data_IF_545876159282
#
_entry.id   IF_545876159282
#
_cell.length_a   1.000
_cell.length_b   1.000
_cell.length_c   1.000
_cell.angle_alpha   90.00
_cell.angle_beta   90.00
_cell.angle_gamma   90.00
#
_symmetry.space_group_name_H-M   'P 1'
#
loop_
_entity.id
_entity.type
_entity.pdbx_description
1 polymer ?
#
# COMPACT_ATOMS: atom_id res chain seq x y z
N UNK A 1 17.43 -9.56 -23.33
CA UNK A 1 18.04 -8.34 -22.60
C UNK A 1 17.31 -8.29 -21.25
N UNK A 2 17.49 -9.08 -20.56
CA UNK A 2 16.97 -8.62 -18.82
C UNK A 2 17.28 -7.51 -18.70
N UNK A 3 16.05 -6.58 -18.37
CA UNK A 3 16.22 -5.25 -17.58
C UNK A 3 16.54 -5.75 -16.35
N UNK A 4 17.64 -5.62 -15.94
CA UNK A 4 18.21 -5.65 -14.01
C UNK A 4 17.29 -4.45 -14.02
N UNK A 5 16.56 -5.22 -13.14
CA UNK A 5 15.56 -4.07 -12.71
C UNK A 5 15.78 -3.85 -11.23
N UNK A 6 16.13 -2.29 -11.70
CA UNK A 6 16.83 -1.54 -10.73
C UNK A 6 15.80 -1.51 -9.34
N UNK A 7 17.23 -1.35 -7.90
CA UNK A 7 16.09 -1.42 -6.64
C UNK A 7 15.68 0.00 -6.57
N UNK A 8 14.11 0.46 -6.36
CA UNK A 8 13.82 1.66 -6.36
C UNK A 8 14.23 1.89 -4.90
N UNK A 9 13.58 1.10 -3.69
CA UNK A 9 13.65 1.22 -2.45
C UNK A 9 14.51 0.07 -1.62
N UNK A 10 15.65 0.63 -1.21
CA UNK A 10 16.41 0.05 0.07
C UNK A 10 16.14 0.16 1.62
N UNK A 11 15.62 -0.75 1.70
CA UNK A 11 15.75 -0.87 3.69
C UNK A 11 16.91 -1.51 4.11
N UNK A 12 17.69 -0.68 5.12
CA UNK A 12 18.94 -1.46 5.40
C UNK A 12 18.54 -1.25 7.23
N UNK A 13 18.46 -2.48 7.82
CA UNK A 13 18.15 -2.73 9.30
C UNK A 13 17.83 -1.63 9.86
N UNK A 14 16.79 -1.57 9.71
CA UNK A 14 16.05 -0.36 10.29
C UNK A 14 15.21 -1.09 11.86
N UNK A 15 15.35 -0.28 12.65
CA UNK A 15 14.94 -0.07 13.78
C UNK A 15 13.62 1.05 14.31
N UNK A 16 12.79 -0.15 15.45
CA UNK A 16 12.31 1.16 16.18
C UNK A 16 11.38 0.70 17.02
N UNK A 17 11.29 1.37 18.42
CA UNK A 17 11.05 0.73 19.59
C UNK A 17 9.95 1.66 20.31
N UNK A 18 9.04 1.79 21.29
CA UNK A 18 8.03 2.27 22.06
C UNK A 18 8.32 1.51 23.43
N UNK A 19 9.14 2.82 24.36
CA UNK A 19 9.45 2.55 25.15
C UNK A 19 10.52 0.88 25.12
N UNK A 20 9.73 -0.13 25.81
CA UNK A 20 11.20 -0.96 26.06
C UNK A 20 10.49 -2.27 25.19
N UNK A 21 9.53 -1.87 24.49
CA UNK A 21 8.56 -3.04 23.25
C UNK A 21 9.19 -2.54 21.79
N UNK A 22 10.08 -3.29 21.27
CA UNK A 22 10.80 -3.48 19.99
C UNK A 22 9.61 -3.99 19.20
N UNK A 23 9.04 -2.83 17.90
CA UNK A 23 8.08 -3.22 17.10
C UNK A 23 8.91 -3.62 15.66
N UNK A 24 9.95 -3.23 15.84
CA UNK A 24 10.92 -3.37 14.45
C UNK A 24 11.91 -3.88 14.66
N UNK A 25 12.64 -5.02 14.38
CA UNK A 25 13.49 -5.71 14.63
C UNK A 25 14.66 -6.05 13.43
N UNK A 26 15.79 -5.07 13.34
CA UNK A 26 17.01 -5.20 11.93
C UNK A 26 15.84 -5.65 10.95
N UNK A 27 14.91 -4.82 10.46
CA UNK A 27 14.06 -5.26 9.09
C UNK A 27 15.13 -4.52 7.90
N UNK A 28 14.92 -5.43 7.38
CA UNK A 28 15.99 -5.26 5.89
C UNK A 28 14.99 -5.65 4.28
N UNK A 29 15.30 -5.25 3.67
CA UNK A 29 14.38 -5.87 2.46
C UNK A 29 14.91 -4.15 1.28
N UNK A 30 14.17 -5.00 -0.24
CA UNK A 30 14.75 -4.10 -1.17
C UNK A 30 12.90 -4.14 -1.83
N UNK A 31 12.85 -3.13 -2.71
CA UNK A 31 11.53 -3.03 -3.51
C UNK A 31 12.02 -2.37 -5.10
N UNK A 32 11.35 -3.14 -6.03
CA UNK A 32 12.07 -3.14 -7.17
C UNK A 32 11.39 -1.38 -7.80
N UNK A 33 11.24 -1.23 -9.00
CA UNK A 33 10.51 -0.25 -9.70
C UNK A 33 9.68 -0.98 -10.47
N UNK A 34 8.72 -0.09 -10.08
CA UNK A 34 7.01 -0.55 -10.26
C UNK A 34 6.33 -1.73 -9.86
N UNK A 35 7.43 -2.21 -8.57
CA UNK A 35 6.90 -3.56 -7.90
C UNK A 35 5.49 -3.25 -7.38
N UNK A 36 4.63 -4.12 -7.24
CA UNK A 36 3.43 -4.57 -6.32
C UNK A 36 4.27 -5.33 -5.33
N UNK A 37 4.52 -4.61 -4.32
CA UNK A 37 4.90 -5.43 -2.78
C UNK A 37 3.68 -5.55 -2.08
N UNK A 38 3.16 -6.52 -1.05
CA UNK A 38 2.67 -6.27 0.21
C UNK A 38 3.45 -7.18 0.93
N UNK A 39 3.10 -6.39 2.26
CA UNK A 39 3.28 -6.50 3.53
C UNK A 39 1.95 -7.19 4.53
N UNK A 40 2.62 -8.63 4.41
CA UNK A 40 1.17 -9.54 4.73
C UNK A 40 1.97 -9.74 6.70
N UNK A 41 0.64 -10.04 7.78
CA UNK A 41 0.94 -10.62 8.69
C UNK A 41 0.08 -10.43 9.64
N UNK A 42 0.06 -10.54 11.38
CA UNK A 42 -1.00 -10.08 11.96
C UNK A 42 -1.08 -8.99 12.93
N UNK A 43 -1.83 -8.68 13.16
CA UNK A 43 -2.10 -7.37 13.76
C UNK A 43 -0.97 -7.00 14.98
N UNK A 44 -0.41 -6.12 15.02
CA UNK A 44 0.35 -5.74 15.87
C UNK A 44 2.24 -6.08 15.90
N UNK A 45 2.28 -7.07 14.64
CA UNK A 45 3.61 -7.49 14.06
C UNK A 45 4.45 -6.09 13.11
N UNK A 46 3.81 -5.19 13.27
CA UNK A 46 4.67 -3.39 13.12
C UNK A 46 5.05 -3.25 11.61
N UNK A 47 3.77 -3.65 10.81
CA UNK A 47 3.06 -3.06 9.61
C UNK A 47 2.91 -1.68 9.27
N UNK A 48 2.22 -1.41 10.10
CA UNK A 48 2.10 0.34 10.27
C UNK A 48 3.55 1.24 10.61
N UNK A 49 3.95 0.71 11.30
CA UNK A 49 5.26 1.12 11.87
C UNK A 49 6.20 1.08 10.74
N UNK A 50 6.32 0.31 9.92
CA UNK A 50 7.41 0.61 8.90
C UNK A 50 6.53 1.67 7.62
N UNK A 51 5.65 1.20 7.23
CA UNK A 51 4.90 2.16 6.33
C UNK A 51 5.15 3.76 6.52
N UNK A 52 4.66 3.85 8.32
CA UNK A 52 4.93 5.60 9.00
C UNK A 52 6.51 5.79 8.96
N UNK A 53 7.14 4.90 8.88
CA UNK A 53 8.68 4.71 9.09
C UNK A 53 9.16 5.57 7.27
N UNK A 54 8.26 5.04 6.72
CA UNK A 54 8.82 4.92 4.76
C UNK A 54 8.71 6.54 4.43
N UNK A 55 7.39 6.30 4.79
CA UNK A 55 6.89 7.80 4.61
C UNK A 55 7.09 9.24 5.46
N UNK A 56 7.93 9.08 6.48
CA UNK A 56 8.72 9.31 7.49
C UNK A 56 7.42 9.96 8.54
N UNK A 57 6.53 9.26 8.45
CA UNK A 57 5.49 10.27 10.09
C UNK A 57 6.45 9.69 11.17
N UNK A 58 7.49 8.38 11.41
CA UNK A 58 7.85 7.72 12.11
C UNK A 58 9.21 7.95 12.35
N UNK A 59 9.99 8.68 13.31
CA UNK A 59 11.48 8.28 13.11
C UNK A 59 12.51 6.87 14.05
N UNK A 60 13.22 6.51 13.08
CA UNK A 60 13.97 5.08 13.34
C UNK A 60 14.61 5.63 14.50
N UNK A 61 14.85 4.06 15.08
CA UNK A 61 16.07 4.33 16.24
C UNK A 61 17.30 3.96 15.41
N UNK A 62 17.49 2.94 14.55
CA UNK A 62 18.67 3.04 13.33
C UNK A 62 17.94 2.17 12.52
N UNK A 63 19.07 2.16 11.64
CA UNK A 63 18.86 1.81 10.32
C UNK A 63 18.91 3.24 9.18
N UNK A 64 18.63 2.43 7.70
CA UNK A 64 18.53 3.90 6.83
C UNK A 64 17.37 3.04 5.86
N UNK A 65 17.16 4.33 5.00
CA UNK A 65 16.54 4.07 3.79
C UNK A 65 16.93 4.87 2.94
N UNK A 66 16.86 4.32 1.88
CA UNK A 66 17.23 4.95 0.19
C UNK A 66 15.89 4.87 -0.75
N UNK A 67 15.82 5.69 -1.18
CA UNK A 67 15.24 5.96 -2.50
C UNK A 67 15.91 6.32 -3.83
N UNK A 68 15.81 5.28 -4.66
CA UNK A 68 17.28 5.73 -5.88
C UNK A 68 18.38 6.25 -5.67
N UNK A 69 19.12 5.21 -4.01
CA UNK A 69 20.52 5.84 -3.87
C UNK A 69 20.71 6.58 -3.44
N UNK A 70 19.35 7.58 -2.93
CA UNK A 70 19.48 8.73 -2.23
C UNK A 70 19.33 8.41 -1.11
N UNK A 71 19.38 8.71 0.03
CA UNK A 71 19.52 8.83 2.02
C UNK A 71 18.23 9.29 2.00
N UNK A 72 17.21 9.04 2.39
CA UNK A 72 15.52 9.19 3.18
C UNK A 72 15.58 9.27 4.32
N UNK A 73 16.59 9.17 5.24
CA UNK A 73 16.26 8.19 6.32
C UNK A 73 15.40 9.35 7.37
N UNK A 74 15.99 10.36 7.20
CA UNK A 74 16.05 11.71 7.90
C UNK A 74 15.14 13.24 7.22
N UNK A 75 15.06 12.83 6.02
CA UNK A 75 14.13 13.67 5.13
C UNK A 75 12.53 14.05 5.55
N UNK A 76 12.04 14.79 5.35
CA UNK A 76 10.75 15.15 5.70
C UNK A 76 9.41 14.49 4.21
N UNK A 77 8.59 13.67 5.10
CA UNK A 77 7.65 13.29 4.28
C UNK A 77 7.32 13.91 2.94
N UNK A 78 7.42 15.73 2.53
CA UNK A 78 7.17 16.24 1.23
C UNK A 78 8.87 15.80 0.49
N UNK A 79 9.54 15.44 0.94
CA UNK A 79 10.99 14.87 0.14
C UNK A 79 11.25 13.84 -0.30
N UNK A 80 10.71 13.01 0.52
CA UNK A 80 10.67 11.09 0.20
C UNK A 80 9.79 10.88 -1.62
N UNK A 81 9.52 11.79 -2.00
CA UNK A 81 8.98 11.24 -3.27
C UNK A 81 7.77 10.21 -3.58
N UNK A 82 7.13 9.63 -2.03
CA UNK A 82 5.75 8.80 -1.41
C UNK A 82 4.70 9.53 -1.33
N UNK A 83 3.84 8.72 -2.02
CA UNK A 83 2.23 8.81 -1.18
C UNK A 83 1.97 8.12 -0.06
N UNK A 84 0.82 8.35 0.26
CA UNK A 84 0.23 7.61 1.14
C UNK A 84 -1.82 7.47 1.04
N UNK A 85 -2.27 6.35 1.22
CA UNK A 85 -3.40 6.03 1.52
C UNK A 85 -4.20 5.40 3.03
N UNK A 86 -4.11 6.04 3.47
CA UNK A 86 -4.76 5.57 5.23
C UNK A 86 -6.05 4.82 5.01
N UNK A 87 -5.94 3.99 5.88
CA UNK A 87 -6.95 3.67 6.04
C UNK A 87 -8.47 3.73 6.83
N UNK A 88 -8.41 4.66 7.57
CA UNK A 88 -9.53 5.68 7.35
C UNK A 88 -9.45 7.06 6.39
N UNK A 89 -9.02 6.88 5.10
CA UNK A 89 -9.20 7.41 4.15
C UNK A 89 -8.52 9.20 3.94
N UNK A 90 -8.55 9.79 5.71
CA UNK A 90 -8.11 10.66 6.29
C UNK A 90 -8.55 11.74 5.29
N UNK A 91 -9.82 11.96 4.69
CA UNK A 91 -10.84 13.13 3.92
C UNK A 91 -10.61 14.40 4.63
N UNK A 92 -10.56 15.42 4.22
CA UNK A 92 -11.35 16.91 4.50
C UNK A 92 -12.44 16.76 4.74
N UNK A 93 -13.47 16.34 6.00
CA UNK A 93 -14.92 16.32 5.97
C UNK A 93 -15.09 17.84 5.67
N UNK A 94 -14.71 18.84 5.38
CA UNK A 94 -15.26 19.75 5.22
C UNK A 94 -15.13 20.64 3.60
N UNK A 95 -14.24 19.94 2.95
CA UNK A 95 -14.39 19.79 1.71
C UNK A 95 -14.93 18.64 0.64
N UNK A 96 -15.10 19.07 -0.79
CA UNK A 96 -15.92 17.97 -1.86
C UNK A 96 -14.75 17.07 -2.07
N UNK A 97 -15.20 16.49 -2.41
CA UNK A 97 -14.05 15.34 -3.70
C UNK A 97 -12.97 15.95 -4.43
N UNK A 98 -13.48 16.92 -5.32
CA UNK A 98 -12.27 17.50 -6.04
C UNK A 98 -11.92 18.66 -5.31
N UNK A 99 -12.35 19.24 -4.25
CA UNK A 99 -11.29 20.41 -3.61
C UNK A 99 -10.37 19.03 -2.68
N UNK A 100 -10.65 18.21 -2.39
CA UNK A 100 -9.98 17.01 -1.20
C UNK A 100 -8.66 16.57 -2.12
N UNK A 101 -8.41 16.69 -3.41
CA UNK A 101 -7.52 15.85 -4.51
C UNK A 101 -6.56 17.27 -4.59
N UNK A 102 -7.88 18.44 -4.71
CA UNK A 102 -6.67 19.58 -5.31
C UNK A 102 -6.05 20.12 -4.04
N UNK A 103 -6.21 20.06 -2.93
CA UNK A 103 -5.48 20.87 -2.10
C UNK A 103 -4.02 20.50 -1.77
N UNK A 104 -3.73 19.22 -1.98
CA UNK A 104 -2.25 19.00 -2.11
C UNK A 104 -1.43 19.50 -3.49
N UNK A 105 -2.04 19.70 -4.40
CA UNK A 105 -1.67 20.18 -5.44
C UNK A 105 -1.50 21.76 -5.59
N UNK A 106 -2.40 22.53 -4.89
CA UNK A 106 -2.72 23.94 -4.48
C UNK A 106 -1.70 24.24 -3.39
N UNK A 107 -0.98 23.21 -2.56
CA UNK A 107 -0.30 23.78 -1.48
C UNK A 107 1.14 24.08 -2.32
N UNK A 108 1.36 23.26 -3.85
CA UNK A 108 2.77 23.40 -4.12
C UNK A 108 2.61 24.53 -5.41
N UNK A 109 3.58 25.41 -5.39
CA UNK A 109 3.81 26.06 -6.06
C UNK A 109 3.43 26.05 -7.25
N UNK A 110 4.61 25.11 -7.64
CA UNK A 110 4.55 24.50 -9.42
C UNK A 110 3.33 24.01 -10.09
N UNK A 111 2.25 23.48 -9.01
CA UNK A 111 1.08 22.63 -9.66
C UNK A 111 -0.24 23.40 -9.36
N UNK A 112 -0.39 24.72 -8.56
CA UNK A 112 -1.30 25.54 -7.98
C UNK A 112 -1.96 25.85 -9.33
N UNK A 113 -1.38 26.31 -11.01
CA UNK A 113 -2.13 26.85 -11.55
C UNK A 113 -3.40 25.74 -12.11
N UNK A 114 -2.72 24.53 -12.38
CA UNK A 114 -2.89 23.65 -13.14
C UNK A 114 -3.75 22.28 -11.88
N UNK A 115 -3.85 22.95 -10.66
CA UNK A 115 -4.50 21.92 -9.57
C UNK A 115 -6.03 21.46 -9.64
N UNK A 116 -6.78 22.30 -10.49
CA UNK A 116 -8.31 21.77 -10.84
C UNK A 116 -7.98 20.48 -11.69
N UNK A 117 -7.50 21.31 -13.03
CA UNK A 117 -7.41 20.61 -13.71
C UNK A 117 -6.92 19.19 -13.70
N UNK A 118 -5.09 19.00 -12.61
CA UNK A 118 -5.04 18.00 -12.45
C UNK A 118 -6.11 16.82 -11.53
N UNK A 119 -6.46 17.47 -10.39
CA UNK A 119 -7.62 17.08 -9.87
C UNK A 119 -8.55 16.48 -10.21
N UNK A 120 -9.50 16.58 -11.59
CA UNK A 120 -10.28 16.31 -12.25
C UNK A 120 -9.84 14.99 -13.01
N UNK A 121 -8.52 15.10 -13.51
CA UNK A 121 -7.68 14.47 -14.29
C UNK A 121 -8.18 13.03 -13.43
N UNK A 122 -7.31 12.67 -11.95
CA UNK A 122 -7.29 12.02 -11.05
C UNK A 122 -8.29 11.32 -10.70
N UNK A 123 -9.50 12.52 -10.47
CA UNK A 123 -10.69 11.30 -10.04
C UNK A 123 -11.34 10.91 -11.27
N UNK A 124 -11.15 11.55 -12.72
CA UNK A 124 -11.48 10.72 -14.08
C UNK A 124 -10.97 9.33 -13.62
N UNK A 125 -9.62 9.16 -14.01
CA UNK A 125 -8.95 7.96 -13.21
C UNK A 125 -9.67 6.66 -12.14
N UNK A 126 -9.95 7.23 -11.60
CA UNK A 126 -11.11 6.10 -10.59
C UNK A 126 -12.47 6.52 -10.30
N UNK A 127 -13.26 6.77 -11.35
CA UNK A 127 -14.39 6.81 -12.14
C UNK A 127 -15.02 7.31 -10.71
N UNK A 128 -14.83 8.74 -10.35
CA UNK A 128 -15.08 10.07 -8.99
C UNK A 128 -15.82 10.81 -9.60
N UNK A 129 -15.60 11.49 -11.22
CA UNK A 129 -15.96 12.63 -11.78
C UNK A 129 -17.22 13.02 -11.29
N UNK A 130 -18.51 12.24 -11.55
CA UNK A 130 -19.86 12.33 -11.15
C UNK A 130 -19.83 12.45 -9.88
N UNK A 131 -19.05 12.33 -9.08
CA UNK A 131 -19.47 12.65 -7.10
C UNK A 131 -17.83 13.61 -6.70
N UNK A 132 -17.70 14.16 -7.83
CA UNK A 132 -16.69 15.10 -7.40
C UNK A 132 -16.82 16.70 -6.30
N UNK A 133 -18.33 16.88 -6.42
CA UNK A 133 -18.75 17.87 -5.67
C UNK A 133 -19.60 17.25 -4.60
N UNK A 134 -19.47 16.38 -4.32
CA UNK A 134 -19.98 15.51 -2.85
C UNK A 134 -19.42 15.79 -2.12
N UNK A 135 -19.26 15.87 -0.61
CA UNK A 135 -18.58 16.02 0.68
C UNK A 135 -18.21 14.43 1.45
N UNK A 136 -17.40 14.33 1.99
CA UNK A 136 -17.32 12.74 2.42
C UNK A 136 -18.36 11.98 3.29
N UNK A 137 -18.95 13.02 3.85
CA UNK A 137 -20.53 12.15 4.46
C UNK A 137 -21.19 11.86 3.78
N UNK A 138 -21.45 12.34 2.55
CA UNK A 138 -22.33 12.10 1.48
C UNK A 138 -21.59 10.94 0.71
N UNK A 139 -20.49 10.76 0.39
CA UNK A 139 -19.52 9.35 -0.01
C UNK A 139 -19.80 7.78 0.54
N UNK A 140 -19.95 6.70 -0.19
CA UNK A 140 -19.60 5.55 0.36
C UNK A 140 -18.27 5.08 0.88
N UNK A 141 -18.02 4.62 1.32
CA UNK A 141 -16.75 4.25 2.08
C UNK A 141 -15.84 3.72 0.40
N UNK A 142 -16.33 2.92 -0.32
CA UNK A 142 -15.49 2.55 -1.25
C UNK A 142 -15.32 3.87 -2.39
N UNK A 143 -16.28 5.00 -2.04
CA UNK A 143 -16.03 6.51 -2.87
C UNK A 143 -15.28 7.15 -2.47
N UNK A 144 -15.14 7.37 -0.60
CA UNK A 144 -14.18 7.75 0.01
C UNK A 144 -12.64 7.43 -0.18
N UNK A 145 -12.25 5.91 -0.31
CA UNK A 145 -11.95 5.35 -0.54
C UNK A 145 -10.96 5.74 -2.06
N UNK A 146 -11.87 6.37 -3.39
CA UNK A 146 -11.59 6.28 -4.66
C UNK A 146 -11.30 7.33 -4.38
N UNK A 147 -11.59 8.65 -4.17
CA UNK A 147 -11.20 9.70 -3.98
C UNK A 147 -9.65 10.48 -2.87
N UNK A 148 -9.60 9.47 -1.68
CA UNK A 148 -8.26 9.54 -1.16
C UNK A 148 -6.98 8.27 -2.14
N UNK A 149 -7.19 7.49 -2.99
CA UNK A 149 -6.31 7.11 -3.92
C UNK A 149 -5.98 8.25 -4.77
N UNK A 150 -7.26 9.21 -5.58
CA UNK A 150 -7.06 10.33 -6.55
C UNK A 150 -6.63 11.28 -5.98
N UNK A 151 -6.30 11.69 -4.80
CA UNK A 151 -5.78 12.44 -4.12
C UNK A 151 -4.28 12.42 -3.93
N UNK A 152 -4.06 11.41 -3.86
CA UNK A 152 -2.55 10.37 -3.83
C UNK A 152 -2.23 10.41 -5.34
N UNK A 153 -2.93 9.56 -6.26
CA UNK A 153 -2.24 9.94 -7.34
C UNK A 153 -2.13 11.24 -7.79
N UNK A 154 -2.89 12.45 -7.86
CA UNK A 154 -2.88 13.53 -8.54
C UNK A 154 -1.40 14.39 -8.10
N UNK A 155 -0.52 13.91 -7.11
CA UNK A 155 0.60 14.51 -6.85
C UNK A 155 1.83 13.71 -7.42
N UNK A 156 1.75 12.17 -8.57
CA UNK A 156 2.49 11.69 -9.36
C UNK A 156 3.69 11.03 -8.56
N UNK A 157 3.22 10.30 -6.92
CA UNK A 157 3.98 9.75 -6.49
C UNK A 157 5.16 8.61 -7.28
N UNK A 158 6.25 8.46 -6.96
CA UNK A 158 7.04 7.55 -7.48
C UNK A 158 6.88 5.96 -6.62
N UNK A 159 6.45 6.17 -5.50
CA UNK A 159 5.72 4.96 -4.84
C UNK A 159 4.58 5.57 -3.72
N UNK A 160 3.65 4.80 -4.01
CA UNK A 160 2.66 4.65 -3.48
C UNK A 160 2.62 3.41 -2.44
N UNK A 161 2.09 4.22 -1.41
CA UNK A 161 1.86 2.87 0.06
C UNK A 161 0.49 3.11 0.21
N UNK A 162 0.26 2.07 0.92
CA UNK A 162 -1.37 1.49 1.36
C UNK A 162 -1.24 0.77 2.80
N UNK A 163 -2.30 1.99 3.36
CA UNK A 163 -2.53 1.23 4.81
C UNK A 163 -3.76 0.75 4.82
N UNK A 164 -3.80 -0.81 4.80
CA UNK A 164 -5.18 -1.53 4.71
C UNK A 164 -6.53 -0.89 4.41
N UNK A 165 -6.30 -0.64 3.02
CA UNK A 165 -7.20 0.30 2.24
C UNK A 165 -8.46 -0.51 1.93
N UNK A 166 -9.06 -1.77 1.99
CA UNK A 166 -10.28 -2.15 1.65
C UNK A 166 -10.72 -2.55 3.41
N UNK A 167 -9.96 -2.74 4.13
CA UNK A 167 -10.73 -2.91 5.33
C UNK A 167 -12.00 -3.11 5.66
N UNK A 168 -12.59 -1.94 5.45
CA UNK A 168 -13.97 -1.29 5.57
C UNK A 168 -15.27 -1.35 4.54
N UNK A 169 -14.49 -2.15 3.55
CA UNK A 169 -15.35 -1.98 2.16
C UNK A 169 -15.95 -3.91 2.35
N UNK A 170 -17.14 -3.77 1.80
CA UNK A 170 -18.22 -5.36 1.09
C UNK A 170 -16.94 -5.86 0.30
N UNK A 171 -17.25 -7.36 0.22
CA UNK A 171 -16.97 -7.65 -0.77
C UNK A 171 -16.89 -7.85 -2.40
N UNK A 172 -17.86 -6.94 -3.03
CA UNK A 172 -18.04 -6.53 -3.98
C UNK A 172 -17.23 -5.32 -4.56
N UNK A 173 -17.58 -4.57 -3.70
CA UNK A 173 -16.39 -3.65 -3.74
C UNK A 173 -14.93 -3.49 -3.46
N UNK A 174 -14.39 -4.54 -2.81
CA UNK A 174 -13.22 -4.99 -2.51
C UNK A 174 -12.43 -5.67 -3.72
N UNK A 175 -13.39 -6.19 -4.67
CA UNK A 175 -13.11 -7.31 -5.81
C UNK A 175 -12.89 -6.36 -7.19
N UNK A 176 -13.65 -5.37 -7.16
CA UNK A 176 -13.77 -4.05 -8.11
C UNK A 176 -12.23 -3.15 -7.66
N UNK A 177 -11.78 -2.64 -6.35
CA UNK A 177 -10.75 -2.48 -6.22
C UNK A 177 -10.06 -3.18 -6.56
N UNK A 178 -9.33 -4.16 -6.28
CA UNK A 178 -8.45 -5.75 -6.60
C UNK A 178 -7.81 -4.66 -7.99
N UNK A 179 -8.81 -4.88 -9.11
CA UNK A 179 -8.67 -4.82 -10.64
C UNK A 179 -8.42 -3.35 -10.70
N UNK A 180 -9.08 -2.33 -10.01
CA UNK A 180 -8.54 -1.06 -10.45
C UNK A 180 -7.53 -0.52 -10.22
N UNK A 181 -6.83 -1.05 -8.53
CA UNK A 181 -5.42 -0.82 -8.60
C UNK A 181 -4.24 -1.31 -8.93
N UNK A 182 -4.43 -2.63 -9.80
CA UNK A 182 -4.04 -3.53 -10.56
C UNK A 182 -3.72 -2.28 -12.33
N UNK A 183 -4.65 -2.22 -12.58
CA UNK A 183 -4.88 -1.52 -14.04
C UNK A 183 -3.72 0.26 -13.61
N UNK A 184 -4.21 0.87 -12.33
CA UNK A 184 -4.27 1.99 -11.89
C UNK A 184 -2.17 1.81 -11.77
N UNK A 185 -1.48 1.06 -11.07
CA UNK A 185 -0.51 0.39 -10.79
C UNK A 185 -0.01 0.19 -12.17
N UNK A 186 -0.42 -0.16 -13.43
CA UNK A 186 0.44 -0.77 -15.07
C UNK A 186 -0.27 1.13 -15.36
N UNK A 187 -0.80 1.91 -15.27
CA UNK A 187 -1.52 2.66 -16.58
C UNK A 187 -0.06 3.97 -16.01
N UNK A 188 0.33 3.91 -14.25
CA UNK A 188 1.15 4.90 -14.26
C UNK A 188 2.96 4.71 -13.91
N UNK A 189 2.56 3.21 -14.11
CA UNK A 189 4.17 2.52 -13.60
C UNK A 189 4.89 2.50 -12.14
N UNK A 190 3.64 2.71 -11.38
CA UNK A 190 4.53 3.61 -10.24
C UNK A 190 4.74 2.50 -9.14
N UNK A 191 5.76 2.24 -8.15
CA UNK A 191 5.97 1.38 -7.05
C UNK A 191 4.79 1.07 -6.20
N UNK A 192 4.40 0.13 -6.04
CA UNK A 192 3.18 0.12 -4.36
C UNK A 192 3.43 -0.72 -3.55
N UNK A 193 3.82 -0.37 -2.19
CA UNK A 193 3.99 -1.01 -0.94
C UNK A 193 1.93 -1.05 -0.28
N UNK A 194 2.31 -2.03 -0.02
CA UNK A 194 0.20 -2.78 0.34
C UNK A 194 0.55 -3.26 1.20
N UNK A 195 -0.03 -2.70 2.55
CA UNK A 195 -0.21 -3.64 3.64
C UNK A 195 -1.38 -4.22 3.89
N UNK A 196 -2.13 -5.35 4.28
CA UNK A 196 -2.73 -5.98 4.25
C UNK A 196 -2.69 -7.27 5.24
N UNK A 197 -3.75 -7.43 6.19
CA UNK A 197 -3.72 -8.67 6.73
C UNK A 197 -4.83 -9.76 5.79
N UNK A 198 -5.45 -9.77 4.81
CA UNK A 198 -6.18 -10.65 3.94
C UNK A 198 -5.06 -11.08 2.96
N UNK A 199 -4.84 -12.27 3.21
CA UNK A 199 -4.19 -13.34 2.24
C UNK A 199 -4.64 -13.17 0.44
N UNK A 200 -5.80 -13.61 0.56
CA UNK A 200 -6.15 -12.78 -1.27
C UNK A 200 -6.14 -11.84 -1.44
N UNK A 201 -6.12 -10.75 -0.91
CA UNK A 201 -5.52 -9.51 -1.61
C UNK A 201 -4.36 -9.60 -1.83
N UNK A 202 -3.01 -10.00 -1.30
CA UNK A 202 -2.15 -10.18 -1.20
C UNK A 202 -1.64 -11.09 -2.46
N UNK A 203 -1.99 -12.40 -2.54
CA UNK A 203 -1.97 -13.28 -3.50
C UNK A 203 -2.57 -12.66 -4.71
N UNK A 204 -3.86 -12.14 -4.80
CA UNK A 204 -3.75 -11.45 -6.16
C UNK A 204 -3.04 -10.73 -6.45
N UNK A 205 -2.96 -10.03 -6.11
CA UNK A 205 -2.38 -8.61 -6.77
C UNK A 205 -0.88 -8.43 -6.48
N UNK A 206 0.01 -8.86 -5.68
CA UNK A 206 1.26 -8.63 -5.64
C UNK A 206 2.40 -9.47 -6.72
N UNK A 207 3.39 -9.11 -6.66
CA UNK A 207 4.67 -9.56 -7.83
C UNK A 207 5.22 -10.59 -6.56
N UNK A 208 5.59 -10.20 -5.06
CA UNK A 208 6.07 -10.25 -4.04
C UNK A 208 5.06 -9.89 -2.92
N UNK A 209 5.44 -11.01 -1.74
CA UNK A 209 4.77 -10.74 -0.39
C UNK A 209 5.82 -11.07 0.38
N UNK A 210 5.80 -10.06 1.24
CA UNK A 210 6.58 -10.25 2.88
C UNK A 210 5.52 -10.59 4.08
N UNK A 211 6.01 -11.75 4.45
CA UNK A 211 5.54 -12.38 5.51
C UNK A 211 6.15 -11.89 7.13
N UNK A 212 5.62 -11.03 7.50
CA UNK A 212 6.29 -10.95 8.79
C UNK A 212 5.47 -11.26 10.02
N UNK A 213 6.22 -11.41 10.90
CA UNK A 213 6.33 -12.43 12.36
C UNK A 213 6.86 -11.03 13.52
N UNK A 214 6.07 -10.75 14.54
CA UNK A 214 6.90 -10.47 16.13
C UNK A 214 7.76 -8.89 15.28
N UNK A 215 7.83 -8.36 14.64
CA UNK A 215 8.79 -7.13 14.30
C UNK A 215 9.83 -7.67 13.06
N UNK A 216 10.12 -8.60 12.69
CA UNK A 216 10.88 -9.32 11.79
C UNK A 216 9.97 -9.69 10.65
N UNK A 217 10.82 -10.24 9.25
CA UNK A 217 10.60 -10.71 7.94
C UNK A 217 10.90 -11.97 8.53
N UNK A 218 9.84 -13.03 8.35
CA UNK A 218 9.92 -14.21 8.30
C UNK A 218 10.11 -14.38 6.53
N UNK A 219 9.58 -14.38 5.85
CA UNK A 219 9.84 -14.32 4.29
C UNK A 219 9.54 -13.45 3.64
N UNK A 220 9.90 -13.03 2.47
CA UNK A 220 9.78 -12.10 1.28
C UNK A 220 9.87 -13.09 0.00
N UNK A 221 9.17 -13.58 -0.72
CA UNK A 221 8.81 -14.16 -2.16
C UNK A 221 8.04 -14.32 -2.82
N UNK A 222 8.14 -14.34 -4.19
CA UNK A 222 6.21 -14.39 -4.89
C UNK A 222 5.85 -15.25 -4.45
N UNK A 223 4.24 -15.40 -4.42
CA UNK A 223 3.34 -15.55 -4.13
C UNK A 223 3.16 -17.63 -4.14
N UNK A 224 3.79 -17.86 -5.45
CA UNK A 224 4.38 -19.31 -5.67
C UNK A 224 5.41 -19.55 -4.82
N UNK A 225 6.39 -19.26 -4.45
CA UNK A 225 7.04 -19.69 -3.85
C UNK A 225 6.85 -19.66 -1.86
N UNK A 226 5.94 -18.89 -1.76
CA UNK A 226 5.76 -18.85 -0.47
C UNK A 226 4.75 -20.06 0.01
N UNK A 227 4.27 -20.63 -1.19
CA UNK A 227 3.20 -21.86 -0.99
C UNK A 227 4.01 -23.11 -1.03
N UNK A 228 5.31 -23.21 -2.14
CA UNK A 228 5.68 -24.76 -2.80
C UNK A 228 7.31 -24.45 -1.78
N UNK A 229 7.86 -23.08 -1.08
CA UNK A 229 8.82 -23.43 -0.19
C UNK A 229 8.97 -22.32 0.34
N UNK A 230 7.70 -22.81 1.65
CA UNK A 230 8.12 -21.58 2.91
C UNK A 230 8.56 -22.14 3.39
N UNK A 231 9.31 -20.68 4.38
CA UNK A 231 10.79 -20.48 5.04
C UNK A 231 10.99 -21.23 5.93
N UNK A 232 9.82 -21.46 6.99
CA UNK A 232 9.65 -22.06 8.50
C UNK A 232 8.17 -22.31 8.26
N UNK A 233 8.13 -23.10 9.43
CA UNK A 233 6.30 -23.86 10.13
C UNK A 233 5.78 -22.55 10.20
N UNK A 234 5.87 -21.63 10.58
CA UNK A 234 5.57 -20.41 10.70
C UNK A 234 4.22 -19.82 9.44
N UNK A 235 5.90 -19.23 7.83
CA UNK A 235 4.72 -19.21 6.95
C UNK A 235 4.09 -20.45 6.40
N UNK A 236 4.79 -21.58 6.72
CA UNK A 236 3.55 -22.61 6.20
C UNK A 236 2.19 -22.60 6.78
N UNK A 237 2.33 -22.56 8.11
CA UNK A 237 0.66 -22.46 8.45
C UNK A 237 0.22 -21.03 8.40
N UNK A 238 0.84 -20.07 8.23
CA UNK A 238 0.06 -18.88 8.24
C UNK A 238 -0.58 -18.46 7.00
N UNK A 239 0.28 -18.65 5.78
CA UNK A 239 0.12 -18.85 4.31
C UNK A 239 -0.32 -19.91 4.03
N UNK A 240 -0.06 -21.40 3.78
CA UNK A 240 -0.32 -22.69 3.07
C UNK A 240 -1.67 -23.03 3.82
N UNK A 241 -1.75 -23.50 5.26
CA UNK A 241 -2.78 -23.85 5.56
C UNK A 241 -3.69 -23.14 6.21
N UNK A 242 -3.60 -21.78 5.74
CA UNK A 242 -4.86 -20.94 6.04
C UNK A 242 -5.83 -20.83 4.56
N UNK A 243 -4.86 -20.86 3.09
CA UNK A 243 -5.29 -20.90 1.98
C UNK A 243 -5.51 -22.22 1.70
N UNK A 244 -5.22 -23.48 2.25
CA UNK A 244 -5.75 -24.70 2.44
C UNK A 244 -7.14 -24.61 2.80
N UNK A 245 -7.49 -24.21 3.51
CA UNK A 245 -8.40 -24.56 4.92
C UNK A 245 -9.96 -23.55 3.70
N UNK A 246 -9.32 -22.54 3.22
CA UNK A 246 -10.51 -21.98 2.17
C UNK A 246 -10.86 -22.89 1.45
N UNK A 247 -9.98 -22.97 0.52
CA UNK A 247 -10.05 -24.42 -0.82
C UNK A 247 -11.07 -25.64 -0.21
N UNK A 248 -10.88 -26.16 0.79
CA UNK A 248 -11.50 -27.45 0.93
C UNK A 248 -12.51 -27.14 1.60
N UNK A 249 -13.01 -25.60 1.90
CA UNK A 249 -14.35 -25.15 2.18
C UNK A 249 -15.35 -25.13 1.32
N UNK A 250 -14.63 -24.67 0.23
CA UNK A 250 -15.58 -24.25 -0.47
C UNK A 250 -15.04 -25.27 -2.09
N UNK A 251 -14.34 -26.65 -1.97
CA UNK A 251 -14.72 -27.67 -3.14
C UNK A 251 -16.04 -28.02 -2.89
N UNK A 252 -16.73 -28.50 -1.62
CA UNK A 252 -17.81 -29.24 -2.27
C UNK A 252 -18.58 -28.68 -3.13
N UNK A 253 -18.76 -27.32 -2.81
CA UNK A 253 -19.95 -26.41 -3.34
C UNK A 253 -19.49 -26.05 -4.95
N UNK A 254 -18.01 -25.89 -5.60
CA UNK A 254 -18.20 -26.24 -6.67
C UNK A 254 -17.99 -27.17 -7.58
N UNK A 255 -17.98 -27.98 -7.10
CA UNK A 255 -18.08 -29.65 -7.71
C UNK A 255 -19.52 -29.96 -8.76
N UNK A 256 -20.29 -28.78 -8.12
CA UNK A 256 -21.99 -28.72 -8.58
C UNK A 256 -22.37 -27.99 -9.42
N UNK A 257 -21.39 -27.05 -9.28
CA UNK A 257 -21.72 -26.10 -10.68
C UNK A 257 -21.01 -26.35 -12.06
#
# INVERSE_FOLDING_TARGET
MSEETQDRLIIDKICKSYGQHKVLDEISFTVRDGEFLSILGPSGCGKTTILRSLIGLETLDSGRILNCGRDITNAPPSQRGMGIVFQNYALFENMTGLENVAYALRCRPEHRKDAEETALSALESVNMTAHKDKRPANLSGGQQQRVAIARTLALSPEIILFDEPMSALDVDARLALRLELKELQRKYRSTYIYITHDQEEAFAMSDRIMVMDNGRIAQIDTPTNLIDHPADEYVERFVKYNINLKIESLLPFWRNA
#
